data_IF_566172415117
#
_entry.id   IF_566172415117
#
_cell.length_a   1.000
_cell.length_b   1.000
_cell.length_c   1.000
_cell.angle_alpha   90.00
_cell.angle_beta   90.00
_cell.angle_gamma   90.00
#
_symmetry.space_group_name_H-M   'P 1'
#
loop_
_entity.id
_entity.type
_entity.pdbx_description
1 polymer ?
#
# COMPACT_ATOMS: atom_id res chain seq x y z
N UNK A 1 -8.30 -15.20 7.31
CA UNK A 1 -6.75 -16.18 7.24
C UNK A 1 -5.48 -16.05 6.94
N UNK A 2 -5.78 -15.74 5.22
CA UNK A 2 -4.33 -15.51 4.59
C UNK A 2 -3.64 -13.88 5.17
N UNK A 3 -4.57 -12.86 5.49
CA UNK A 3 -4.64 -11.86 6.34
C UNK A 3 -3.60 -11.56 7.13
N UNK A 4 -4.46 -12.50 8.37
CA UNK A 4 -3.82 -12.27 10.08
C UNK A 4 -2.58 -12.94 9.54
N UNK A 5 -2.35 -14.20 9.06
CA UNK A 5 -1.13 -14.93 8.99
C UNK A 5 0.06 -13.92 8.31
N UNK A 6 0.17 -13.27 7.06
CA UNK A 6 1.19 -12.48 6.64
C UNK A 6 0.98 -11.30 7.51
N UNK A 7 -0.44 -10.68 8.17
CA UNK A 7 -0.14 -9.72 9.21
C UNK A 7 1.29 -9.88 10.50
N UNK A 8 0.92 -11.34 11.14
CA UNK A 8 1.71 -11.94 12.16
C UNK A 8 3.26 -12.15 11.41
N UNK A 9 3.41 -12.32 10.30
CA UNK A 9 4.69 -12.59 9.53
C UNK A 9 5.24 -11.41 9.69
N UNK A 10 4.75 -10.34 9.13
CA UNK A 10 4.89 -8.91 8.72
C UNK A 10 5.49 -8.09 10.25
N UNK A 11 4.49 -8.02 10.89
CA UNK A 11 5.37 -7.58 12.30
C UNK A 11 6.39 -8.35 13.17
N UNK A 12 6.30 -9.34 13.13
CA UNK A 12 7.43 -9.97 13.32
C UNK A 12 8.64 -9.46 12.80
N UNK A 13 8.26 -9.56 11.72
CA UNK A 13 9.60 -9.07 10.54
C UNK A 13 10.20 -7.71 10.85
N UNK A 14 9.02 -6.40 11.10
CA UNK A 14 9.66 -5.49 11.33
C UNK A 14 9.88 -5.37 12.95
N UNK A 15 9.64 -5.92 13.34
CA UNK A 15 10.00 -6.18 15.09
C UNK A 15 11.40 -6.98 15.08
N UNK A 16 12.06 -7.36 14.38
CA UNK A 16 13.23 -8.41 14.27
C UNK A 16 14.26 -7.06 13.35
N UNK A 17 13.87 -6.47 12.43
CA UNK A 17 14.50 -5.45 11.83
C UNK A 17 15.12 -4.34 12.82
N UNK A 18 13.56 -3.69 13.65
CA UNK A 18 13.69 -2.85 14.31
C UNK A 18 15.26 -3.36 15.05
N UNK A 19 15.34 -4.53 15.70
CA UNK A 19 16.87 -5.23 16.95
C UNK A 19 17.37 -5.14 15.98
N UNK A 20 17.56 -5.45 14.76
CA UNK A 20 18.59 -6.01 14.02
C UNK A 20 19.80 -4.74 14.03
N UNK A 21 19.24 -3.23 13.68
CA UNK A 21 20.36 -2.49 13.87
C UNK A 21 20.65 -1.53 14.67
N UNK A 22 19.55 -1.91 15.60
CA UNK A 22 19.64 -1.35 17.08
C UNK A 22 20.92 -2.13 17.74
N UNK A 23 21.18 -3.72 17.59
CA UNK A 23 21.73 -4.46 18.36
C UNK A 23 23.42 -4.49 17.96
N UNK A 24 23.09 -4.14 16.43
CA UNK A 24 24.72 -3.91 15.89
C UNK A 24 25.46 -2.61 16.47
N UNK A 25 24.75 -1.71 16.73
CA UNK A 25 25.30 -0.61 18.03
C UNK A 25 25.92 -0.97 18.94
N UNK A 26 25.18 -1.99 19.93
CA UNK A 26 25.38 -2.44 21.35
C UNK A 26 26.74 -3.23 20.77
N UNK A 27 27.61 -3.45 19.72
CA UNK A 27 28.59 -4.43 19.40
C UNK A 27 27.58 -5.99 19.50
N UNK A 28 26.50 -6.25 18.88
CA UNK A 28 25.91 -7.30 18.64
C UNK A 28 25.60 -7.49 17.20
N UNK A 29 25.09 -8.25 16.68
CA UNK A 29 25.25 -8.76 15.15
C UNK A 29 24.11 -8.01 14.71
N UNK A 30 24.85 -7.24 13.53
CA UNK A 30 23.89 -6.12 12.43
C UNK A 30 25.00 -5.12 12.19
N UNK A 31 24.53 -4.35 10.96
CA UNK A 31 25.58 -3.11 10.99
C UNK A 31 24.66 -1.80 12.18
N UNK A 32 25.95 -1.29 12.62
CA UNK A 32 25.29 -0.08 13.22
C UNK A 32 24.32 0.81 12.57
N UNK A 33 23.30 1.46 12.27
CA UNK A 33 22.68 2.38 11.96
C UNK A 33 22.09 3.62 12.84
N UNK A 34 23.37 4.25 13.45
CA UNK A 34 22.74 5.60 14.07
C UNK A 34 22.95 6.80 13.58
N UNK A 35 22.55 7.72 14.14
CA UNK A 35 22.31 9.63 13.80
C UNK A 35 21.15 9.76 13.83
N UNK A 36 20.91 11.39 14.06
CA UNK A 36 19.68 12.07 14.16
C UNK A 36 18.53 11.91 12.88
N UNK A 37 18.99 11.64 12.05
CA UNK A 37 18.14 11.43 10.68
C UNK A 37 17.88 9.88 10.90
N UNK A 38 18.22 8.75 11.19
CA UNK A 38 17.53 7.58 11.62
C UNK A 38 16.70 7.14 12.39
N UNK A 39 15.66 6.59 12.18
CA UNK A 39 14.54 6.18 12.72
C UNK A 39 14.44 4.30 12.45
N UNK A 40 13.88 4.04 13.75
CA UNK A 40 13.59 2.09 13.66
C UNK A 40 12.95 1.81 12.06
N UNK A 41 11.46 2.65 12.36
CA UNK A 41 11.26 2.38 11.14
C UNK A 41 11.19 2.43 9.36
N UNK A 42 12.62 3.11 9.58
CA UNK A 42 13.19 3.58 8.05
C UNK A 42 13.42 2.36 7.46
N UNK A 43 14.55 1.21 8.07
CA UNK A 43 14.60 -0.15 7.01
C UNK A 43 13.07 -0.87 7.11
N UNK A 44 12.32 -1.21 7.52
CA UNK A 44 10.99 -1.65 7.63
C UNK A 44 9.92 -1.09 6.46
N UNK A 45 10.11 0.23 6.35
CA UNK A 45 9.41 0.71 5.67
C UNK A 45 9.65 1.05 4.02
N UNK A 46 11.29 0.76 3.82
CA UNK A 46 12.00 1.00 2.72
C UNK A 46 11.53 -0.45 2.11
N UNK A 47 11.79 -1.67 3.21
CA UNK A 47 11.48 -2.99 2.59
C UNK A 47 10.30 -3.44 2.16
N UNK A 48 9.23 -3.50 2.54
CA UNK A 48 7.82 -3.39 2.48
C UNK A 48 7.72 -2.34 0.97
N UNK A 49 8.08 -1.29 0.78
CA UNK A 49 7.50 -0.60 -0.22
C UNK A 49 8.89 -1.04 -1.24
N UNK A 50 9.68 -1.59 -1.32
CA UNK A 50 10.14 -2.42 -2.40
C UNK A 50 9.56 -3.93 -2.62
N UNK A 51 9.63 -4.35 -1.60
CA UNK A 51 8.17 -5.39 -1.26
C UNK A 51 7.12 -5.29 -2.50
N UNK A 52 6.30 -4.92 -2.14
CA UNK A 52 4.62 -4.20 -2.58
C UNK A 52 5.48 -4.06 -4.27
N UNK A 53 6.11 -3.29 -4.52
CA UNK A 53 6.50 -2.60 -5.83
C UNK A 53 7.54 -3.50 -6.90
N UNK A 54 7.74 -4.54 -6.32
CA UNK A 54 8.40 -6.29 -6.83
C UNK A 54 7.52 -6.91 -6.83
N UNK A 55 6.42 -7.61 -6.28
CA UNK A 55 5.36 -8.57 -6.68
C UNK A 55 3.83 -7.35 -7.23
N UNK A 56 4.08 -6.42 -7.97
CA UNK A 56 2.90 -5.67 -8.49
C UNK A 56 2.84 -6.30 -9.85
N UNK A 57 1.26 -5.71 -10.42
CA UNK A 57 1.24 -6.06 -12.10
C UNK A 57 1.34 -5.58 -12.52
N UNK A 58 1.83 -6.44 -13.72
CA UNK A 58 2.35 -5.82 -15.34
C UNK A 58 1.98 -4.62 -15.77
N UNK A 59 0.77 -4.26 -15.77
CA UNK A 59 0.01 -3.37 -15.79
C UNK A 59 0.04 -1.90 -14.80
N UNK A 60 0.61 -2.41 -13.95
CA UNK A 60 0.75 -0.86 -12.89
C UNK A 60 2.87 -0.40 -13.67
N UNK A 61 3.23 -1.55 -13.99
CA UNK A 61 4.27 -1.09 -14.75
C UNK A 61 4.44 -0.98 -15.88
N UNK A 62 3.33 -0.57 -16.85
CA UNK A 62 3.02 0.00 -18.74
C UNK A 62 2.99 -1.24 -18.82
N UNK A 63 3.30 -2.68 -18.74
CA UNK A 63 3.05 -3.61 -19.50
C UNK A 63 1.77 -4.68 -19.50
N UNK A 64 1.19 -4.57 -20.97
CA UNK A 64 0.34 -5.25 -21.19
C UNK A 64 0.41 -6.86 -21.17
N UNK A 65 -0.16 -7.39 -20.47
CA UNK A 65 0.02 -9.07 -19.96
C UNK A 65 -0.85 -9.58 -18.47
N UNK A 66 -1.71 -10.44 -19.32
CA UNK A 66 -2.54 -10.82 -18.35
C UNK A 66 -2.49 -11.38 -16.76
N UNK A 67 -1.12 -11.01 -17.22
CA UNK A 67 -0.50 -11.74 -15.27
C UNK A 67 -1.06 -10.66 -14.04
N UNK A 68 -0.99 -11.57 -13.10
CA UNK A 68 -1.78 -10.57 -11.87
C UNK A 68 -0.42 -10.56 -11.04
N UNK A 69 1.15 -11.05 -11.55
CA UNK A 69 2.26 -10.70 -10.33
C UNK A 69 2.84 -10.79 -12.10
N UNK A 70 3.94 -9.92 -11.72
CA UNK A 70 4.69 -9.42 -13.07
C UNK A 70 5.85 -10.43 -13.19
N UNK A 71 6.65 -11.05 -11.89
CA UNK A 71 7.45 -11.87 -11.50
C UNK A 71 7.57 -13.24 -11.32
N UNK A 72 6.09 -13.53 -12.37
CA UNK A 72 6.04 -15.39 -12.27
C UNK A 72 5.86 -15.43 -13.65
N UNK A 73 5.96 -17.00 -13.96
CA UNK A 73 5.32 -17.69 -15.07
C UNK A 73 3.53 -17.12 -15.08
N UNK A 74 3.16 -17.31 -16.16
CA UNK A 74 1.71 -16.87 -16.79
C UNK A 74 0.50 -18.20 -15.98
N UNK A 75 1.57 -19.60 -15.95
CA UNK A 75 1.16 -20.82 -15.58
C UNK A 75 1.18 -20.81 -14.17
N UNK A 76 1.93 -20.10 -13.48
CA UNK A 76 2.20 -20.51 -12.01
C UNK A 76 0.81 -20.48 -11.18
N UNK A 77 0.68 -21.12 -9.86
CA UNK A 77 -0.72 -21.01 -9.32
C UNK A 77 -1.17 -19.54 -8.87
N UNK A 78 0.31 -18.96 -8.36
CA UNK A 78 -0.12 -17.47 -7.78
C UNK A 78 -0.97 -16.62 -8.59
N UNK A 79 -0.79 -16.91 -9.69
CA UNK A 79 -1.51 -15.87 -10.56
C UNK A 79 -3.04 -16.15 -10.09
N UNK A 80 -3.62 -16.94 -9.69
CA UNK A 80 -4.78 -17.23 -9.96
C UNK A 80 -5.50 -17.16 -7.77
N UNK A 81 -4.06 -17.02 -7.20
CA UNK A 81 -4.43 -17.51 -5.44
C UNK A 81 -4.96 -15.64 -5.03
N UNK A 82 -5.99 -15.41 -5.20
CA UNK A 82 -6.08 -14.12 -4.89
C UNK A 82 -6.22 -13.50 -3.25
N UNK A 83 -6.15 -14.80 -2.58
CA UNK A 83 -6.64 -14.38 -0.92
C UNK A 83 -4.70 -14.18 -0.60
N UNK A 84 -3.69 -15.09 -1.31
CA UNK A 84 -2.53 -14.99 -1.14
C UNK A 84 -1.75 -13.62 -1.76
N UNK A 85 -2.28 -13.45 -2.36
CA UNK A 85 -1.59 -11.76 -2.95
C UNK A 85 -2.05 -10.64 -2.13
N UNK A 86 -3.82 -10.87 -1.88
CA UNK A 86 -3.53 -10.10 -0.64
C UNK A 86 -3.26 -10.11 0.31
N UNK A 87 -3.16 -11.26 0.80
CA UNK A 87 -2.01 -11.50 2.50
C UNK A 87 -0.64 -10.93 1.93
N UNK A 88 0.31 -11.16 0.91
CA UNK A 88 1.48 -10.59 0.67
C UNK A 88 1.74 -9.10 0.81
N UNK A 89 0.69 -8.61 -0.67
CA UNK A 89 0.81 -6.93 -0.24
C UNK A 89 0.11 -6.62 0.73
N UNK A 90 -1.32 -6.36 1.42
CA UNK A 90 -2.13 -5.66 2.22
C UNK A 90 -1.08 -6.43 3.45
N UNK A 91 -1.14 -7.53 3.76
CA UNK A 91 -0.90 -8.39 5.43
C UNK A 91 0.51 -8.26 5.46
N UNK A 92 1.52 -9.15 4.97
CA UNK A 92 2.74 -8.76 4.81
C UNK A 92 3.44 -7.26 5.02
N UNK A 93 2.91 -6.71 3.45
CA UNK A 93 4.11 -5.89 3.42
C UNK A 93 3.52 -4.24 4.11
N UNK A 94 2.09 -4.70 4.40
CA UNK A 94 0.96 -3.33 5.07
C UNK A 94 1.20 -3.59 6.14
N UNK A 95 1.82 -4.47 6.83
CA UNK A 95 2.19 -4.95 8.47
C UNK A 95 3.85 -4.40 8.77
N UNK A 96 4.94 -4.91 7.71
CA UNK A 96 5.63 -4.52 7.50
C UNK A 96 6.19 -3.22 7.32
N UNK A 97 5.53 -2.58 7.57
CA UNK A 97 5.41 -0.93 6.76
C UNK A 97 4.96 -0.41 8.02
N UNK A 98 4.88 0.70 8.42
CA UNK A 98 4.34 1.58 9.60
C UNK A 98 4.62 3.15 9.34
N UNK A 99 3.27 3.69 9.12
CA UNK A 99 2.97 5.60 9.00
C UNK A 99 3.26 5.73 10.06
N UNK A 100 2.53 5.45 11.01
CA UNK A 100 2.20 6.06 12.85
C UNK A 100 3.38 6.03 13.37
N UNK A 101 4.07 4.91 13.50
CA UNK A 101 5.38 4.64 14.45
C UNK A 101 6.53 5.19 13.82
N UNK A 102 6.56 5.83 12.46
CA UNK A 102 7.79 6.81 11.91
C UNK A 102 7.31 8.31 11.71
N UNK A 103 6.05 8.60 11.85
CA UNK A 103 5.83 10.55 12.22
C UNK A 103 5.91 10.33 13.92
N UNK A 104 5.05 9.25 14.61
CA UNK A 104 5.33 9.32 16.01
C UNK A 104 7.24 9.99 16.66
N UNK A 105 7.81 8.43 16.39
CA UNK A 105 9.30 8.62 16.77
C UNK A 105 10.01 10.06 16.31
N UNK A 106 9.55 10.24 14.77
CA UNK A 106 10.39 11.62 14.54
C UNK A 106 9.62 12.83 15.36
N UNK A 107 8.34 13.01 15.87
CA UNK A 107 7.60 14.03 16.41
C UNK A 107 7.55 14.05 17.92
N UNK A 108 7.71 12.97 18.49
CA UNK A 108 7.82 12.12 19.53
C UNK A 108 9.62 13.48 20.29
N UNK A 109 10.28 13.26 19.25
CA UNK A 109 11.61 13.51 19.30
C UNK A 109 11.63 15.12 19.50
N UNK A 110 11.16 15.87 18.46
CA UNK A 110 10.76 16.99 18.45
C UNK A 110 10.24 17.94 18.96
N UNK A 111 8.90 17.31 20.05
CA UNK A 111 7.80 17.97 21.01
C UNK A 111 9.10 17.50 21.94
N UNK A 112 9.90 16.61 22.38
CA UNK A 112 10.49 16.42 23.95
C UNK A 112 11.79 16.92 23.62
N UNK A 113 12.53 16.98 22.70
CA UNK A 113 14.11 17.33 22.69
C UNK A 113 14.18 18.37 21.88
N UNK A 114 13.41 18.93 21.31
CA UNK A 114 13.44 20.36 20.53
C UNK A 114 14.13 20.05 18.97
N UNK A 115 13.60 18.51 18.36
CA UNK A 115 14.33 18.48 17.90
C UNK A 115 13.20 18.39 16.06
N UNK A 116 13.03 20.21 16.12
CA UNK A 116 12.36 20.26 15.37
C UNK A 116 12.92 19.92 13.22
N UNK A 117 14.24 20.12 13.46
CA UNK A 117 14.76 20.16 12.05
C UNK A 117 15.43 18.47 11.13
N UNK A 118 15.33 17.89 12.62
CA UNK A 118 15.54 16.28 12.38
C UNK A 118 14.79 15.65 11.76
N UNK A 119 13.20 16.34 12.53
CA UNK A 119 12.10 15.42 12.67
C UNK A 119 11.50 15.74 11.02
N UNK A 120 11.78 17.06 10.49
CA UNK A 120 11.25 17.46 9.21
C UNK A 120 12.05 17.01 7.72
N UNK A 121 13.49 16.77 8.81
CA UNK A 121 14.35 15.90 7.52
C UNK A 121 14.53 14.31 7.21
N UNK A 122 13.56 14.00 8.30
CA UNK A 122 13.47 12.64 8.79
C UNK A 122 12.20 12.16 7.82
N UNK A 123 11.50 13.25 8.18
CA UNK A 123 9.91 13.13 7.11
C UNK A 123 10.18 12.74 5.43
N UNK A 124 11.20 13.86 5.30
CA UNK A 124 11.75 14.03 3.84
C UNK A 124 12.39 12.75 3.66
N UNK A 125 13.33 12.33 4.19
CA UNK A 125 14.48 10.83 3.89
C UNK A 125 13.43 9.76 3.90
N UNK A 126 12.63 9.60 5.28
CA UNK A 126 11.61 8.47 5.13
C UNK A 126 10.34 8.39 3.87
N UNK A 127 9.99 9.35 3.48
CA UNK A 127 9.07 9.68 2.32
C UNK A 127 9.97 9.13 0.76
N UNK A 128 11.14 9.88 0.59
CA UNK A 128 12.55 9.59 -0.25
C UNK A 128 12.71 8.30 -0.34
N UNK A 129 13.10 7.95 0.46
CA UNK A 129 13.24 6.10 0.43
C UNK A 129 12.49 5.13 0.27
N UNK A 130 11.34 5.24 1.04
CA UNK A 130 10.25 4.67 0.47
C UNK A 130 9.44 4.33 -1.15
N UNK A 131 9.42 6.00 -1.52
CA UNK A 131 9.41 6.17 -2.79
C UNK A 131 10.12 5.34 -3.62
N UNK A 132 11.68 5.79 -3.45
CA UNK A 132 12.97 4.87 -4.22
C UNK A 132 12.89 3.99 -3.64
N UNK A 133 12.48 2.71 -2.89
CA UNK A 133 12.86 1.16 -2.71
C UNK A 133 11.13 1.15 -3.66
N UNK A 134 10.19 1.67 -3.80
CA UNK A 134 8.95 0.83 -4.66
C UNK A 134 9.29 1.24 -6.15
N UNK A 135 9.80 2.41 -6.50
CA UNK A 135 10.41 2.64 -7.97
C UNK A 135 11.49 1.50 -8.31
N UNK A 136 12.80 1.15 -7.33
CA UNK A 136 13.57 -0.05 -7.49
C UNK A 136 12.83 -1.24 -7.60
N UNK A 137 11.97 -1.61 -6.65
CA UNK A 137 10.81 -2.27 -6.58
C UNK A 137 10.32 -2.78 -7.95
N UNK A 138 9.55 -1.84 -8.84
CA UNK A 138 9.04 -1.55 -9.79
C UNK A 138 9.93 -2.29 -11.11
N UNK A 139 10.89 -1.45 -11.27
CA UNK A 139 12.05 -1.53 -12.22
C UNK A 139 12.64 -3.13 -12.34
N UNK A 140 12.73 -3.54 -10.76
CA UNK A 140 13.01 -5.33 -10.21
C UNK A 140 12.01 -6.31 -10.60
N UNK A 141 10.94 -5.94 -10.94
CA UNK A 141 9.53 -6.26 -11.47
C UNK A 141 9.69 -6.92 -13.11
N UNK A 142 9.74 -5.44 -13.52
CA UNK A 142 10.16 -5.08 -14.94
C UNK A 142 10.89 -6.01 -15.69
N UNK A 143 12.02 -5.66 -15.23
CA UNK A 143 13.06 -6.52 -15.53
C UNK A 143 12.99 -7.95 -15.66
N UNK A 144 12.68 -8.20 -14.91
CA UNK A 144 12.17 -10.00 -14.33
C UNK A 144 10.85 -10.35 -15.67
N UNK A 145 9.88 -9.66 -15.90
CA UNK A 145 8.89 -9.94 -16.41
C UNK A 145 9.53 -9.63 -17.56
N UNK A 146 10.65 -8.97 -18.45
CA UNK A 146 10.64 -8.78 -19.41
C UNK A 146 11.49 -10.00 -19.46
N UNK A 147 12.17 -10.87 -18.81
CA UNK A 147 12.94 -11.90 -18.96
C UNK A 147 12.27 -12.88 -19.21
N UNK A 148 11.40 -13.07 -18.33
CA UNK A 148 10.37 -14.27 -18.26
C UNK A 148 9.61 -14.47 -19.91
N UNK A 149 9.27 -12.99 -20.17
CA UNK A 149 8.22 -13.12 -21.42
C UNK A 149 9.03 -13.84 -22.62
N UNK A 150 10.36 -12.96 -22.30
CA UNK A 150 11.08 -13.50 -23.91
C UNK A 150 11.65 -15.16 -23.46
N UNK A 151 11.65 -15.68 -22.64
CA UNK A 151 11.93 -17.02 -22.48
C UNK A 151 10.89 -17.80 -22.86
N UNK A 152 9.33 -17.25 -22.75
CA UNK A 152 8.04 -18.01 -22.85
C UNK A 152 8.24 -17.84 -24.34
N UNK A 153 7.74 -16.59 -24.62
CA UNK A 153 8.39 -16.51 -26.31
C UNK A 153 9.06 -17.21 -27.18
N UNK A 154 10.52 -17.54 -26.78
CA UNK A 154 11.22 -18.09 -27.52
C UNK A 154 10.98 -19.70 -27.43
N UNK A 155 10.74 -20.52 -26.57
CA UNK A 155 9.92 -21.65 -26.47
C UNK A 155 8.78 -22.25 -26.87
N UNK A 156 8.21 -20.82 -27.31
CA UNK A 156 6.80 -21.17 -27.59
C UNK A 156 6.92 -21.23 -29.61
N UNK A 157 8.19 -20.40 -29.95
CA UNK A 157 8.40 -20.25 -31.48
C UNK A 157 9.45 -21.43 -32.17
N UNK A 158 9.81 -22.77 -31.57
CA UNK A 158 9.72 -24.31 -31.67
C UNK A 158 9.27 -25.09 -32.41
N UNK A 159 7.93 -24.67 -32.51
CA UNK A 159 6.52 -25.69 -33.06
C UNK A 159 5.85 -25.43 -33.60
N UNK A 160 5.67 -25.76 -35.13
CA UNK A 160 5.51 -25.96 -36.10
C UNK A 160 3.41 -26.01 -35.96
N UNK A 161 2.72 -24.72 -36.36
CA UNK A 161 1.53 -25.13 -36.48
C UNK A 161 0.99 -24.92 -34.75
N UNK A 162 1.97 -24.30 -33.91
CA UNK A 162 1.58 -24.17 -32.49
C UNK A 162 0.88 -22.36 -32.47
N UNK A 163 1.27 -21.64 -33.47
CA UNK A 163 0.39 -20.51 -33.66
C UNK A 163 -1.15 -20.08 -33.10
N UNK A 164 -1.81 -21.02 -33.81
CA UNK A 164 -3.56 -21.20 -34.08
C UNK A 164 -4.10 -21.33 -32.66
N UNK A 165 -3.03 -22.55 -32.21
CA UNK A 165 -3.69 -23.37 -30.97
C UNK A 165 -3.35 -22.57 -29.47
N UNK A 166 -2.29 -21.93 -30.02
CA UNK A 166 -1.48 -20.64 -28.89
C UNK A 166 -2.67 -19.75 -28.65
N UNK A 167 -2.95 -18.99 -29.71
CA UNK A 167 -3.63 -17.80 -29.89
C UNK A 167 -5.19 -18.28 -28.97
N UNK A 168 -5.86 -19.23 -29.02
CA UNK A 168 -7.33 -20.12 -28.64
C UNK A 168 -7.07 -20.21 -27.21
N UNK A 169 -5.65 -21.08 -26.40
CA UNK A 169 -5.66 -21.29 -25.48
C UNK A 169 -5.08 -19.92 -24.40
N UNK A 170 -4.46 -19.22 -25.21
CA UNK A 170 -3.99 -17.61 -24.73
C UNK A 170 -5.16 -16.70 -24.62
N UNK A 171 -5.63 -16.79 -25.62
CA UNK A 171 -7.30 -15.95 -25.19
C UNK A 171 -8.19 -16.46 -24.30
N UNK A 172 -8.48 -17.71 -23.70
CA UNK A 172 -9.23 -17.80 -23.11
C UNK A 172 -8.27 -18.06 -21.68
N UNK A 173 -7.25 -17.99 -21.54
CA UNK A 173 -6.85 -17.64 -20.40
C UNK A 173 -6.48 -16.36 -19.94
N UNK A 174 -6.54 -15.65 -20.46
CA UNK A 174 -6.55 -14.17 -20.74
C UNK A 174 -7.73 -13.78 -20.39
N UNK A 175 -8.64 -13.90 -20.94
CA UNK A 175 -10.15 -13.71 -20.03
C UNK A 175 -10.62 -14.27 -18.64
N UNK A 176 -10.46 -15.91 -18.17
CA UNK A 176 -10.51 -15.88 -17.38
C UNK A 176 -9.45 -14.95 -16.31
N UNK A 177 -7.97 -14.67 -16.68
CA UNK A 177 -7.32 -14.40 -15.93
C UNK A 177 -7.54 -12.28 -15.74
N UNK A 178 -8.28 -12.22 -17.24
CA UNK A 178 -8.71 -10.78 -16.61
C UNK A 178 -9.70 -10.66 -15.73
N UNK A 179 -10.97 -11.91 -15.44
CA UNK A 179 -11.96 -11.58 -14.47
C UNK A 179 -11.52 -11.79 -12.92
N UNK A 180 -10.42 -12.61 -12.86
CA UNK A 180 -9.80 -12.65 -11.76
C UNK A 180 -8.91 -10.89 -11.23
N UNK A 181 -8.57 -10.38 -12.44
CA UNK A 181 -7.89 -9.14 -11.77
C UNK A 181 -8.80 -8.61 -11.75
N UNK A 182 -10.40 -8.63 -12.28
CA UNK A 182 -11.15 -7.61 -11.81
C UNK A 182 -11.80 -7.79 -10.19
N UNK A 183 -11.44 -8.67 -10.07
CA UNK A 183 -11.66 -9.48 -8.77
C UNK A 183 -10.86 -9.08 -8.18
N UNK A 184 -9.40 -9.32 -8.43
CA UNK A 184 -8.28 -8.75 -7.52
C UNK A 184 -8.20 -7.51 -7.10
N UNK A 185 -8.61 -6.24 -8.47
CA UNK A 185 -8.85 -5.13 -7.97
C UNK A 185 -10.32 -4.53 -7.20
N UNK A 186 -11.37 -5.57 -7.14
CA UNK A 186 -12.25 -5.59 -6.36
C UNK A 186 -12.10 -6.15 -4.71
N UNK A 187 -11.03 -6.56 -4.47
CA UNK A 187 -10.78 -7.02 -3.24
C UNK A 187 -9.52 -6.79 -2.61
N UNK A 188 -8.66 -5.72 -3.18
CA UNK A 188 -7.52 -5.11 -3.27
C UNK A 188 -7.95 -3.65 -3.77
N UNK A 189 -8.58 -2.56 -3.13
CA UNK A 189 -8.96 -1.09 -3.28
C UNK A 189 -8.16 -0.26 -3.26
N UNK A 190 -6.99 -1.29 -2.88
CA UNK A 190 -5.58 -0.02 -3.06
C UNK A 190 -4.83 0.11 -3.90
N UNK A 191 -5.37 -0.91 -4.98
CA UNK A 191 -4.78 -0.77 -6.83
C UNK A 191 -5.37 0.28 -7.32
N UNK A 192 -4.85 1.07 -8.18
CA UNK A 192 -5.53 1.46 -8.97
C UNK A 192 -6.85 1.32 -10.29
N UNK A 193 -7.53 1.88 -10.11
CA UNK A 193 -8.66 1.23 -11.17
C UNK A 193 -8.56 1.12 -12.32
N UNK A 194 -8.81 -0.18 -13.39
CA UNK A 194 -8.37 -0.29 -14.15
C UNK A 194 -8.31 0.79 -15.78
N UNK A 195 -9.42 1.61 -15.04
CA UNK A 195 -9.61 3.18 -15.59
C UNK A 195 -8.65 4.18 -16.04
N UNK A 196 -8.17 4.09 -14.38
CA UNK A 196 -6.83 4.96 -14.52
C UNK A 196 -5.52 4.25 -15.02
N UNK A 197 -5.36 3.46 -15.53
CA UNK A 197 -4.45 2.60 -15.89
C UNK A 197 -4.58 2.61 -17.98
N UNK A 198 -5.75 2.79 -18.61
CA UNK A 198 -6.16 2.91 -19.59
C UNK A 198 -6.16 4.97 -20.03
N UNK A 199 -6.56 5.34 -19.02
CA UNK A 199 -5.96 6.34 -19.15
C UNK A 199 -4.86 6.75 -19.41
N UNK A 200 -3.73 6.32 -18.74
CA UNK A 200 -2.34 6.78 -18.70
C UNK A 200 -1.74 6.42 -19.83
N UNK A 201 -2.16 5.05 -20.31
CA UNK A 201 -1.94 4.45 -21.57
C UNK A 201 -2.21 5.42 -23.08
N UNK A 202 -3.31 6.23 -22.82
CA UNK A 202 -3.81 7.00 -24.35
C UNK A 202 -3.11 8.41 -23.95
N UNK A 203 -2.62 8.59 -22.74
CA UNK A 203 -1.63 9.91 -22.60
C UNK A 203 -0.55 9.19 -23.04
N UNK A 204 0.27 8.16 -22.81
CA UNK A 204 1.76 8.02 -23.21
C UNK A 204 1.79 7.60 -25.04
N UNK A 205 0.55 6.56 -25.21
CA UNK A 205 0.01 6.80 -26.78
C UNK A 205 0.30 7.90 -27.71
N UNK A 206 -0.52 9.30 -27.36
CA UNK A 206 -0.71 10.57 -27.82
C UNK A 206 0.79 11.53 -27.69
N UNK A 207 1.46 10.77 -26.55
CA UNK A 207 3.12 11.44 -26.32
C UNK A 207 3.96 11.02 -27.53
N UNK A 208 3.84 9.69 -27.62
CA UNK A 208 4.56 8.60 -28.71
C UNK A 208 4.16 9.18 -30.14
N UNK A 209 2.68 9.23 -30.23
CA UNK A 209 2.32 9.61 -31.63
C UNK A 209 2.70 11.34 -32.16
N UNK A 210 3.17 12.11 -30.96
CA UNK A 210 3.26 13.46 -31.56
C UNK A 210 4.54 13.60 -31.46
N UNK A 211 5.51 12.90 -31.29
CA UNK A 211 6.95 13.18 -31.48
C UNK A 211 7.12 13.63 -33.35
N UNK A 212 7.59 14.14 -33.67
CA UNK A 212 8.11 14.31 -34.79
C UNK A 212 9.58 13.74 -35.26
N UNK A 213 9.20 12.75 -36.47
CA UNK A 213 10.48 12.13 -36.36
C UNK A 213 11.31 13.17 -37.62
N UNK A 214 12.69 13.96 -37.15
CA UNK A 214 13.19 14.17 -37.88
C UNK A 214 13.35 15.97 -38.27
N UNK A 215 15.24 16.21 -38.09
CA UNK A 215 14.88 17.93 -38.31
C UNK A 215 15.68 18.46 -37.28
N UNK A 216 17.05 18.92 -37.22
CA UNK A 216 17.52 19.77 -36.59
C UNK A 216 17.30 21.33 -37.59
N UNK A 217 16.50 22.13 -36.76
CA UNK A 217 17.05 23.38 -37.40
C UNK A 217 15.43 24.33 -36.91
N UNK A 218 15.87 25.79 -36.20
CA UNK A 218 15.53 27.05 -35.79
C UNK A 218 14.73 26.95 -34.99
N UNK A 219 15.11 27.56 -33.73
CA UNK A 219 14.51 29.10 -32.85
C UNK A 219 13.37 29.63 -33.48
N UNK A 220 12.03 29.59 -32.86
CA UNK A 220 10.93 30.12 -32.72
C UNK A 220 10.11 30.38 -31.71
N UNK A 221 9.86 31.54 -31.48
CA UNK A 221 9.40 31.97 -30.11
C UNK A 221 7.46 31.54 -29.90
N UNK A 222 7.57 30.95 -28.69
CA UNK A 222 5.61 30.87 -28.57
C UNK A 222 5.01 31.67 -28.23
N UNK A 223 4.15 31.97 -29.07
CA UNK A 223 3.36 33.62 -28.77
C UNK A 223 1.91 32.25 -28.33
N UNK A 224 1.71 32.67 -27.16
CA UNK A 224 0.23 31.91 -26.96
C UNK A 224 -1.09 32.63 -27.35
N UNK A 225 -2.21 32.17 -28.15
CA UNK A 225 -3.32 33.11 -28.28
C UNK A 225 -4.51 32.72 -27.20
N UNK A 226 -4.37 33.57 -25.94
CA UNK A 226 -5.81 33.82 -25.15
C UNK A 226 -7.31 34.16 -25.85
N UNK A 227 -8.29 33.03 -25.78
CA UNK A 227 -9.38 33.42 -26.32
C UNK A 227 -10.59 33.41 -25.02
N UNK A 228 -11.10 34.15 -24.81
CA UNK A 228 -12.75 34.04 -24.28
C UNK A 228 -13.71 34.26 -25.45
N UNK A 229 -14.49 33.51 -24.63
CA UNK A 229 -15.60 33.38 -25.72
C UNK A 229 -17.17 32.98 -25.27
N UNK A 230 -17.97 33.53 -24.24
CA UNK A 230 -19.75 33.54 -24.28
C UNK A 230 -20.06 32.18 -23.92
N UNK A 231 -21.18 32.28 -23.24
CA UNK A 231 -22.20 31.85 -22.70
C UNK A 231 -23.85 32.19 -23.89
N UNK A 232 -24.22 31.10 -24.38
CA UNK A 232 -25.50 31.33 -24.58
C UNK A 232 -26.35 29.79 -24.27
N UNK A 233 -27.61 30.81 -23.36
CA UNK A 233 -28.48 29.40 -23.22
C UNK A 233 -29.70 29.38 -24.10
N UNK A 234 -29.50 28.28 -24.62
CA UNK A 234 -31.09 27.87 -25.66
C UNK A 234 -31.85 26.78 -24.99
N UNK A 235 -32.88 27.00 -24.01
CA UNK A 235 -34.38 25.98 -23.81
C UNK A 235 -34.84 25.35 -24.97
N UNK A 236 -34.82 23.98 -25.29
CA UNK A 236 -35.89 23.38 -26.10
C UNK A 236 -35.93 21.90 -26.17
N UNK A 237 -36.87 21.30 -25.20
CA UNK A 237 -37.13 20.10 -25.60
C UNK A 237 -37.88 19.79 -26.50
N UNK A 238 -38.08 18.26 -27.23
CA UNK A 238 -38.61 17.92 -27.96
C UNK A 238 -39.57 16.74 -27.38
N UNK A 239 -40.60 16.76 -27.98
CA UNK A 239 -41.88 15.91 -27.75
C UNK A 239 -41.57 14.54 -27.62
N UNK A 240 -42.71 13.73 -26.85
CA UNK A 240 -42.68 12.23 -27.02
C UNK A 240 -43.84 12.05 -27.88
N UNK A 241 -43.47 11.10 -29.00
CA UNK A 241 -44.36 10.52 -30.14
C UNK A 241 -44.06 9.35 -30.06
N UNK A 242 -45.35 8.10 -29.58
CA UNK A 242 -45.48 7.23 -29.52
C UNK A 242 -45.42 6.28 -30.90
N UNK A 243 -43.88 5.88 -31.24
CA UNK A 243 -43.87 4.45 -31.84
C UNK A 243 -43.90 3.13 -31.71
N UNK A 244 -45.08 2.32 -31.29
CA UNK A 244 -45.44 0.96 -30.73
C UNK A 244 -44.41 0.02 -31.30
N UNK A 245 -43.38 -0.60 -30.26
CA UNK A 245 -42.85 -1.62 -30.70
C UNK A 245 -43.29 -2.85 -30.28
N UNK A 246 -43.51 -3.76 -31.40
CA UNK A 246 -43.89 -5.18 -30.95
C UNK A 246 -43.02 -6.04 -29.97
N UNK A 247 -43.85 -6.73 -29.07
CA UNK A 247 -43.14 -7.87 -27.88
C UNK A 247 -41.74 -8.45 -28.51
N UNK A 248 -40.72 -8.49 -28.68
CA UNK A 248 -39.90 -9.49 -28.38
C UNK A 248 -39.24 -9.97 -27.30
N UNK A 249 -39.52 -10.77 -27.21
CA UNK A 249 -39.22 -11.59 -25.32
C UNK A 249 -37.48 -11.16 -25.52
N UNK A 250 -37.05 -10.25 -24.85
CA UNK A 250 -35.44 -10.84 -24.40
C UNK A 250 -35.20 -11.30 -23.33
N UNK A 251 -34.51 -12.43 -23.79
CA UNK A 251 -33.93 -12.98 -22.98
C UNK A 251 -33.03 -12.41 -21.57
N UNK A 252 -33.50 -12.64 -20.46
CA UNK A 252 -32.68 -12.27 -19.28
C UNK A 252 -31.23 -11.99 -19.59
N UNK A 253 -30.07 -11.62 -19.33
CA UNK A 253 -28.74 -11.70 -19.37
C UNK A 253 -28.58 -12.59 -18.51
N UNK A 254 -27.35 -13.58 -18.57
CA UNK A 254 -26.72 -14.66 -18.06
C UNK A 254 -26.57 -14.21 -16.46
N UNK A 255 -26.49 -14.75 -15.14
CA UNK A 255 -26.23 -14.57 -14.55
C UNK A 255 -24.49 -14.51 -14.14
N UNK A 256 -23.81 -13.88 -13.49
CA UNK A 256 -22.72 -13.52 -13.78
C UNK A 256 -22.06 -15.21 -13.02
N UNK A 257 -21.15 -16.43 -13.72
CA UNK A 257 -20.69 -18.02 -13.60
C UNK A 257 -20.43 -17.55 -11.93
N UNK A 258 -20.49 -18.35 -11.62
CA UNK A 258 -20.32 -18.43 -9.56
C UNK A 258 -19.18 -18.99 -10.14
N UNK A 259 -18.33 -18.94 -8.58
CA UNK A 259 -16.83 -19.15 -8.57
C UNK A 259 -16.38 -20.75 -9.31
N UNK A 260 -15.23 -20.58 -9.72
CA UNK A 260 -14.60 -22.18 -10.12
C UNK A 260 -15.10 -22.93 -8.66
N UNK A 261 -14.73 -24.09 -8.82
CA UNK A 261 -14.29 -25.07 -7.58
C UNK A 261 -13.31 -24.76 -7.36
N UNK A 262 -12.88 -25.00 -6.27
CA UNK A 262 -11.38 -24.24 -5.72
C UNK A 262 -10.62 -25.93 -6.28
N UNK A 263 -9.79 -25.69 -7.09
CA UNK A 263 -8.92 -26.65 -7.38
C UNK A 263 -8.32 -27.63 -6.19
N UNK A 264 -7.90 -28.50 -5.78
CA UNK A 264 -7.23 -29.31 -4.67
C UNK A 264 -6.32 -28.87 -4.10
N UNK A 265 -5.24 -28.47 -5.08
CA UNK A 265 -4.33 -27.55 -4.71
C UNK A 265 -4.09 -25.86 -4.22
N UNK A 266 -5.67 -25.25 -4.45
CA UNK A 266 -6.29 -24.26 -3.71
C UNK A 266 -6.20 -24.24 -2.05
N UNK A 267 -7.05 -26.00 -2.46
CA UNK A 267 -7.60 -25.77 -0.90
C UNK A 267 -5.96 -26.51 0.04
N UNK A 268 -5.09 -27.44 -0.21
CA UNK A 268 -3.71 -27.48 0.27
C UNK A 268 -3.29 -25.92 0.88
N UNK A 269 -3.20 -24.82 -0.14
CA UNK A 269 -2.37 -23.63 0.40
C UNK A 269 -3.17 -23.19 2.15
N UNK A 270 -4.45 -23.32 1.23
CA UNK A 270 -5.22 -22.68 2.69
C UNK A 270 -4.95 -23.19 4.04
N UNK A 271 -5.10 -24.78 3.71
CA UNK A 271 -4.73 -25.70 5.22
C UNK A 271 -3.78 -25.26 5.54
N UNK A 272 -2.17 -25.45 4.40
CA UNK A 272 -1.31 -24.83 5.74
C UNK A 272 -0.96 -23.48 5.70
N UNK A 273 -1.42 -22.51 5.30
CA UNK A 273 -2.02 -20.79 5.67
C UNK A 273 -2.74 -21.26 7.15
N UNK A 274 -3.79 -21.86 7.62
CA UNK A 274 -4.55 -22.14 8.39
C UNK A 274 -3.88 -22.69 9.27
N UNK A 275 -2.91 -23.83 9.10
CA UNK A 275 -1.83 -24.48 10.22
C UNK A 275 -0.83 -23.92 10.54
N UNK A 276 0.05 -22.69 9.65
CA UNK A 276 1.23 -21.90 9.87
C UNK A 276 0.33 -20.63 11.13
N UNK A 277 -0.67 -20.12 10.80
CA UNK A 277 -1.32 -19.34 11.01
C UNK A 277 -1.82 -19.82 13.08
N UNK A 278 -2.08 -21.29 12.92
CA UNK A 278 -2.29 -21.41 14.47
C UNK A 278 -0.86 -21.16 14.75
N UNK A 279 0.25 -21.94 14.40
CA UNK A 279 1.20 -22.46 14.92
C UNK A 279 2.50 -20.78 15.45
N UNK A 280 1.62 -19.76 14.57
CA UNK A 280 2.70 -18.86 14.95
C UNK A 280 1.46 -17.88 16.23
N UNK A 281 0.04 -18.13 16.40
CA UNK A 281 -0.06 -17.42 17.00
C UNK A 281 -0.01 -18.41 18.28
N UNK A 282 -0.13 -19.46 18.20
CA UNK A 282 0.17 -20.34 19.75
C UNK A 282 1.51 -20.14 20.00
N UNK A 283 2.56 -20.12 19.25
CA UNK A 283 3.74 -19.79 19.64
C UNK A 283 4.04 -18.72 20.07
N UNK A 284 3.27 -17.42 19.31
CA UNK A 284 3.37 -16.06 20.27
C UNK A 284 2.50 -15.58 21.40
N UNK A 285 1.36 -16.85 21.78
CA UNK A 285 0.82 -16.53 22.74
C UNK A 285 1.93 -17.31 24.11
N UNK A 286 2.45 -19.04 23.40
CA UNK A 286 3.79 -19.23 24.58
C UNK A 286 4.54 -18.13 25.01
N UNK A 287 4.88 -17.51 23.99
CA UNK A 287 6.39 -16.54 24.04
C UNK A 287 5.52 -15.37 25.25
N UNK A 288 4.58 -14.88 25.23
CA UNK A 288 4.02 -14.12 26.10
C UNK A 288 3.40 -14.28 27.52
N UNK A 289 3.79 -15.43 27.58
CA UNK A 289 3.09 -16.31 28.98
C UNK A 289 4.80 -17.49 29.58
N UNK A 290 6.04 -17.04 28.63
CA UNK A 290 6.66 -18.18 28.84
C UNK A 290 8.10 -17.01 29.24
N UNK A 291 7.96 -15.90 28.50
CA UNK A 291 9.17 -14.92 28.54
C UNK A 291 9.35 -13.73 29.54
N UNK A 292 9.26 -14.46 30.96
CA UNK A 292 9.02 -13.01 32.07
C UNK A 292 10.12 -12.96 32.49
N UNK A 293 11.29 -13.00 31.79
CA UNK A 293 12.78 -12.26 31.74
C UNK A 293 13.15 -10.93 31.07
N UNK A 294 12.66 -11.43 29.67
CA UNK A 294 12.81 -10.26 28.80
C UNK A 294 11.33 -9.54 27.93
N UNK A 295 11.24 -9.24 29.00
CA UNK A 295 10.34 -7.73 28.95
C UNK A 295 9.82 -7.28 27.25
N UNK A 296 11.12 -6.76 26.74
CA UNK A 296 11.32 -6.09 24.95
C UNK A 296 10.60 -7.66 24.15
N UNK A 297 10.98 -8.83 24.32
CA UNK A 297 10.87 -9.83 23.61
C UNK A 297 8.90 -10.10 23.76
N UNK A 298 8.69 -10.10 25.07
CA UNK A 298 7.03 -9.93 25.32
C UNK A 298 6.68 -9.24 24.37
N UNK A 299 6.53 -8.03 24.68
CA UNK A 299 6.24 -6.89 23.82
C UNK A 299 6.15 -7.67 22.21
N UNK A 300 7.20 -8.04 21.47
CA UNK A 300 7.65 -8.31 20.10
C UNK A 300 6.09 -9.53 20.21
N UNK A 301 6.14 -10.87 21.27
CA UNK A 301 5.00 -11.87 20.82
C UNK A 301 3.52 -11.19 21.27
N UNK A 302 3.22 -10.22 21.87
CA UNK A 302 1.64 -9.87 22.12
C UNK A 302 1.73 -9.03 21.15
N UNK A 303 2.75 -8.46 20.35
CA UNK A 303 2.55 -7.26 19.27
C UNK A 303 2.21 -8.33 17.76
N UNK A 304 2.87 -9.68 18.11
CA UNK A 304 2.11 -10.23 16.71
C UNK A 304 0.94 -10.85 16.98
N UNK A 305 0.30 -11.49 18.42
CA UNK A 305 -1.19 -11.22 18.55
C UNK A 305 -1.84 -10.31 18.03
N UNK A 306 -1.52 -8.97 18.30
CA UNK A 306 -2.52 -8.51 18.01
C UNK A 306 -2.01 -7.22 16.61
N UNK A 307 -1.44 -7.30 15.73
CA UNK A 307 -1.10 -7.41 14.47
C UNK A 307 -2.57 -7.97 13.23
N UNK A 308 -2.93 -8.67 13.67
CA UNK A 308 -4.02 -9.17 12.68
C UNK A 308 -5.14 -7.94 13.27
N UNK A 309 -5.55 -7.90 14.25
CA UNK A 309 -6.81 -7.05 14.46
C UNK A 309 -6.52 -5.44 13.83
N UNK A 310 -5.41 -4.74 13.97
CA UNK A 310 -5.15 -3.40 12.59
C UNK A 310 -4.81 -3.63 11.24
N UNK A 311 -4.39 -4.84 11.10
CA UNK A 311 -4.40 -5.03 9.57
C UNK A 311 -6.21 -5.40 8.96
N UNK A 312 -6.48 -5.85 9.09
CA UNK A 312 -7.92 -6.26 9.65
C UNK A 312 -8.90 -5.01 9.36
N UNK A 313 -8.68 -4.36 10.48
CA UNK A 313 -9.05 -2.95 10.58
C UNK A 313 -8.75 -1.41 8.84
N UNK A 314 -7.41 -2.05 9.09
CA UNK A 314 -6.81 -1.14 7.60
C UNK A 314 -7.53 -1.40 6.32
N UNK A 315 -7.51 -2.86 6.48
CA UNK A 315 -8.08 -3.87 5.07
C UNK A 315 -9.88 -3.34 4.86
N UNK A 316 -10.69 -3.29 5.95
CA UNK A 316 -11.90 -3.21 6.21
C UNK A 316 -12.21 -1.83 5.96
N UNK A 317 -11.37 -0.85 6.31
CA UNK A 317 -11.45 0.98 5.87
C UNK A 317 -10.94 0.95 4.62
N UNK A 318 -10.07 0.33 4.03
CA UNK A 318 -9.98 0.32 2.52
C UNK A 318 -10.79 -0.09 1.66
N UNK A 319 -11.67 -1.14 1.92
CA UNK A 319 -12.64 -1.76 1.46
C UNK A 319 -14.06 -0.89 1.35
N UNK A 320 -14.21 -0.27 2.09
CA UNK A 320 -15.54 0.32 3.04
C UNK A 320 -15.16 2.42 2.27
N UNK A 321 -14.12 2.38 2.10
CA UNK A 321 -13.90 4.12 1.82
C UNK A 321 -13.47 4.47 0.50
N UNK A 322 -12.17 3.87 0.28
CA UNK A 322 -11.54 3.64 -0.86
C UNK A 322 -11.89 3.52 -2.11
N UNK A 323 -12.07 4.72 -3.00
CA UNK A 323 -12.99 4.49 -4.07
C UNK A 323 -14.41 4.67 -3.99
N UNK A 324 -14.56 5.16 -2.79
CA UNK A 324 -16.22 5.18 -2.32
C UNK A 324 -16.80 6.62 -2.47
N UNK A 325 -16.20 7.87 -2.08
CA UNK A 325 -16.07 8.78 -1.81
C UNK A 325 -16.66 9.67 -3.41
N UNK A 326 -17.63 10.45 -3.32
CA UNK A 326 -18.51 11.07 -4.77
C UNK A 326 -17.69 12.45 -4.29
N UNK A 327 -18.08 12.85 -6.29
CA UNK A 327 -17.46 14.08 -6.26
C UNK A 327 -16.33 14.25 -6.35
N UNK A 328 -15.62 15.86 -6.06
CA UNK A 328 -14.82 16.39 -6.07
C UNK A 328 -13.77 15.67 -5.32
N UNK A 329 -14.02 14.35 -4.58
CA UNK A 329 -13.07 13.70 -3.68
C UNK A 329 -13.15 12.31 -4.07
N UNK A 330 -13.51 11.46 -5.03
CA UNK A 330 -13.33 10.56 -5.43
C UNK A 330 -11.94 10.07 -6.02
N UNK A 331 -11.28 11.15 -6.03
CA UNK A 331 -9.67 10.52 -6.38
C UNK A 331 -9.10 10.40 -4.93
N UNK A 332 -9.18 10.79 -4.02
CA UNK A 332 -8.92 10.34 -2.52
C UNK A 332 -8.76 8.88 -1.89
N UNK A 333 -7.59 8.43 -1.74
CA UNK A 333 -7.62 7.18 -1.00
C UNK A 333 -8.13 7.16 0.60
N UNK A 334 -9.56 7.09 0.67
CA UNK A 334 -9.84 7.94 1.74
C UNK A 334 -9.80 6.17 3.36
N UNK A 335 -9.68 5.23 2.96
CA UNK A 335 -9.30 4.44 3.93
C UNK A 335 -8.41 4.43 4.29
N UNK A 336 -6.77 4.14 3.20
CA UNK A 336 -5.84 4.88 3.60
C UNK A 336 -5.43 5.32 4.66
N UNK A 337 -5.74 6.72 4.08
CA UNK A 337 -5.69 8.07 4.50
C UNK A 337 -6.08 8.00 6.06
N UNK A 338 -7.60 7.53 6.49
CA UNK A 338 -7.98 7.37 7.57
C UNK A 338 -7.52 6.13 8.39
N UNK A 339 -6.62 4.65 7.98
CA UNK A 339 -5.97 4.10 8.51
C UNK A 339 -4.51 4.54 9.34
N UNK A 340 -4.38 5.16 8.58
CA UNK A 340 -3.07 6.06 8.60
C UNK A 340 -3.16 7.48 9.67
N UNK A 341 -4.15 8.14 9.78
CA UNK A 341 -4.64 9.15 10.76
C UNK A 341 -5.00 8.60 11.92
N UNK A 342 -5.75 7.60 12.04
CA UNK A 342 -6.41 6.73 13.48
C UNK A 342 -5.35 5.79 13.73
N UNK A 343 -4.44 5.29 12.99
CA UNK A 343 -3.01 4.87 14.07
C UNK A 343 -2.67 5.72 14.18
N UNK A 344 -1.99 6.68 13.61
CA UNK A 344 -1.02 7.82 14.29
C UNK A 344 -2.01 8.62 15.46
N UNK A 345 -3.00 8.70 15.67
CA UNK A 345 -3.50 9.17 16.65
C UNK A 345 -3.73 8.42 18.11
N UNK A 346 -3.53 6.64 18.29
CA UNK A 346 -3.48 6.00 18.99
C UNK A 346 -2.04 6.00 19.45
N UNK A 347 -1.28 5.72 18.32
CA UNK A 347 0.73 5.64 18.67
C UNK A 347 1.02 6.80 19.63
N UNK A 348 0.62 7.91 19.04
CA UNK A 348 0.74 9.07 19.74
C UNK A 348 0.32 8.78 21.22
N UNK A 349 -0.85 8.41 21.39
CA UNK A 349 -1.93 8.55 22.49
C UNK A 349 -0.89 7.62 23.55
N UNK A 350 -0.68 6.45 22.99
CA UNK A 350 0.16 5.29 23.67
C UNK A 350 1.48 5.65 23.98
N UNK A 351 1.96 6.28 23.45
CA UNK A 351 3.36 7.02 23.43
C UNK A 351 3.23 7.88 24.59
N UNK A 352 2.33 9.22 24.26
CA UNK A 352 2.33 10.04 25.35
C UNK A 352 1.69 9.40 26.83
N UNK A 353 1.08 8.19 26.91
CA UNK A 353 0.92 7.40 28.50
C UNK A 353 2.00 6.52 29.10
N UNK A 354 2.67 6.34 27.81
CA UNK A 354 4.18 5.73 28.67
C UNK A 354 5.23 6.62 29.01
N UNK A 355 5.32 7.96 28.51
CA UNK A 355 6.06 9.34 28.54
C UNK A 355 5.57 9.67 30.05
N UNK A 356 4.17 9.67 30.55
CA UNK A 356 3.21 10.77 31.68
C UNK A 356 3.12 10.47 32.64
N UNK A 357 2.53 8.48 32.24
CA UNK A 357 1.55 7.93 33.41
C UNK A 357 2.42 7.04 34.08
N UNK A 358 2.54 6.88 34.99
CA UNK A 358 3.23 5.31 35.56
C UNK A 358 2.42 4.37 35.76
N UNK A 359 2.80 3.55 35.13
CA UNK A 359 2.36 2.21 34.39
C UNK A 359 2.84 1.02 34.87
N UNK A 360 2.24 0.51 35.34
CA UNK A 360 2.69 -1.11 35.90
C UNK A 360 3.02 -1.78 34.67
N UNK A 361 3.57 -2.69 35.45
CA UNK A 361 4.96 -4.13 34.06
C UNK A 361 3.44 -4.61 32.97
N UNK A 362 2.07 -4.75 33.39
CA UNK A 362 1.10 -5.16 32.62
C UNK A 362 0.67 -4.00 31.43
N UNK A 363 0.63 -2.65 32.31
CA UNK A 363 0.11 -1.50 31.65
C UNK A 363 1.32 -0.98 30.18
N UNK A 364 2.17 -1.03 30.78
CA UNK A 364 3.57 -0.67 29.70
C UNK A 364 3.74 -1.49 28.73
N UNK A 365 3.55 -3.03 28.95
CA UNK A 365 3.59 -4.26 27.99
C UNK A 365 2.75 -4.38 27.00
N UNK A 366 1.18 -4.19 27.28
CA UNK A 366 -0.23 -3.56 26.48
C UNK A 366 0.25 -2.09 25.58
N UNK A 367 0.31 -1.52 26.08
CA UNK A 367 0.82 0.05 25.86
C UNK A 367 1.43 0.07 24.86
N UNK A 368 2.82 -0.60 25.14
CA UNK A 368 3.79 -0.60 23.88
C UNK A 368 3.42 -2.01 23.08
N UNK A 369 2.53 -3.08 23.35
CA UNK A 369 2.24 -3.94 21.83
C UNK A 369 0.71 -3.49 20.98
N UNK A 370 0.25 -2.58 21.90
CA UNK A 370 -0.69 -1.94 20.99
C UNK A 370 -0.07 -1.10 20.38
N UNK A 371 1.14 0.00 20.11
CA UNK A 371 1.59 1.13 19.64
C UNK A 371 2.71 -0.03 18.34
N UNK A 372 3.65 -1.08 18.90
CA UNK A 372 4.01 -1.92 17.73
C UNK A 372 3.50 -3.26 17.25
N UNK A 373 2.33 -3.33 17.54
CA UNK A 373 1.16 -4.65 16.79
C UNK A 373 0.05 -3.95 16.35
N UNK A 374 -0.36 -3.53 16.85
CA UNK A 374 -2.12 -2.89 16.71
C UNK A 374 -1.56 -1.77 15.84
N UNK A 375 -1.38 -0.30 15.93
CA UNK A 375 -1.13 0.57 15.48
C UNK A 375 -0.24 0.39 14.04
N UNK A 376 0.91 -0.05 15.08
CA UNK A 376 1.99 -0.89 13.61
C UNK A 376 1.44 -1.35 12.17
N UNK A 377 0.17 -2.56 12.10
CA UNK A 377 0.04 -3.27 11.17
C UNK A 377 -1.31 -2.42 10.78
N UNK A 378 -1.73 -1.49 11.51
CA UNK A 378 -3.23 -0.37 11.18
C UNK A 378 -2.99 0.94 9.84
N UNK A 379 -1.40 1.23 10.31
CA UNK A 379 -0.71 2.37 9.59
C UNK A 379 -0.12 1.64 8.27
N UNK A 380 0.64 2.00 7.31
CA UNK A 380 1.17 1.50 6.36
C UNK A 380 1.68 3.00 5.47
N UNK A 381 3.17 2.65 5.21
CA UNK A 381 3.59 3.03 3.91
C UNK A 381 3.59 3.04 2.52
N UNK A 382 3.73 1.00 2.99
CA UNK A 382 3.99 0.76 1.27
C UNK A 382 2.61 0.76 0.40
N UNK A 383 1.22 0.65 0.69
CA UNK A 383 -0.06 0.95 0.09
C UNK A 383 -0.04 2.69 0.31
N UNK A 384 0.08 2.95 1.23
CA UNK A 384 0.34 4.66 0.78
C UNK A 384 1.25 5.32 -0.51
N UNK A 385 2.50 4.78 -0.78
CA UNK A 385 3.73 5.36 -1.49
C UNK A 385 2.81 4.62 -3.06
N UNK A 386 2.28 3.38 -2.88
CA UNK A 386 2.02 3.09 -4.31
C UNK A 386 0.54 3.84 -4.27
N UNK A 387 -0.34 4.00 -4.10
CA UNK A 387 -1.36 4.99 -4.13
C UNK A 387 -1.16 6.28 -4.91
N UNK A 388 0.36 7.08 -4.07
CA UNK A 388 0.79 8.23 -4.55
C UNK A 388 1.74 8.08 -5.74
N UNK A 389 2.21 7.22 -5.87
CA UNK A 389 2.53 6.68 -7.17
C UNK A 389 1.80 6.60 -8.65
N UNK A 390 0.45 6.14 -8.05
CA UNK A 390 -0.11 5.36 -9.27
C UNK A 390 -1.02 6.94 -9.70
N UNK A 391 -1.58 7.82 -8.57
CA UNK A 391 -1.61 9.26 -8.99
C UNK A 391 -0.53 9.86 -10.11
N UNK A 392 0.50 10.22 -9.65
CA UNK A 392 1.64 10.45 -10.07
C UNK A 392 1.45 10.36 -11.81
N UNK A 393 1.60 9.11 -12.20
CA UNK A 393 1.09 8.48 -13.40
C UNK A 393 0.11 8.66 -14.26
N UNK A 394 -0.88 9.48 -13.71
CA UNK A 394 -2.23 9.93 -14.58
C UNK A 394 -1.91 11.26 -15.26
N UNK A 395 -0.67 11.82 -15.20
CA UNK A 395 -0.25 13.13 -15.65
C UNK A 395 -0.80 14.16 -15.30
N UNK A 396 -0.75 15.64 -15.60
CA UNK A 396 -0.97 16.51 -15.05
C UNK A 396 -1.67 16.94 -13.95
N UNK A 397 -3.06 16.32 -14.23
CA UNK A 397 -4.13 16.43 -12.99
C UNK A 397 -3.59 15.90 -11.71
N UNK A 398 -3.13 14.65 -11.88
CA UNK A 398 -3.02 13.57 -11.46
C UNK A 398 -1.58 13.81 -10.12
N UNK A 399 -0.32 14.25 -11.14
CA UNK A 399 0.69 14.37 -10.44
C UNK A 399 -0.01 15.75 -9.00
N UNK A 400 -0.47 16.23 -9.03
CA UNK A 400 -1.21 17.48 -8.33
C UNK A 400 -1.64 17.05 -7.01
N UNK A 401 -2.70 15.91 -7.84
CA UNK A 401 -3.54 14.91 -6.44
C UNK A 401 -2.44 14.17 -5.83
N UNK A 402 -1.31 13.48 -6.12
CA UNK A 402 -0.27 12.53 -5.73
C UNK A 402 0.33 13.92 -4.52
N UNK A 403 0.85 15.04 -4.91
CA UNK A 403 1.42 16.03 -3.96
C UNK A 403 0.38 16.39 -2.97
N UNK A 404 -0.98 16.62 -3.20
CA UNK A 404 -1.70 17.13 -2.26
C UNK A 404 -1.97 15.63 -1.03
N UNK A 405 -2.38 14.78 -1.60
CA UNK A 405 -2.63 13.64 -0.59
C UNK A 405 -1.63 13.25 0.19
N UNK A 406 -0.02 13.22 -0.41
CA UNK A 406 0.79 12.55 0.08
C UNK A 406 1.12 13.74 0.97
N UNK A 407 1.35 15.37 0.64
CA UNK A 407 1.85 16.61 1.98
C UNK A 407 0.23 16.03 2.68
N UNK A 408 -1.02 16.37 2.81
CA UNK A 408 -1.95 16.13 3.14
C UNK A 408 -1.60 15.27 4.56
N UNK A 409 -1.67 13.96 3.92
CA UNK A 409 -1.15 12.71 5.22
C UNK A 409 -0.57 13.10 6.06
N UNK A 410 0.54 13.51 5.76
CA UNK A 410 1.83 14.01 6.46
C UNK A 410 1.76 15.03 7.14
N UNK A 411 0.90 16.47 7.22
CA UNK A 411 0.38 17.25 7.63
C UNK A 411 -0.55 17.19 8.49
N UNK A 412 -1.38 16.29 8.48
CA UNK A 412 -2.73 15.44 9.27
C UNK A 412 -1.95 15.05 10.43
N UNK A 413 -1.21 13.98 9.92
CA UNK A 413 -0.23 13.07 11.16
C UNK A 413 0.64 13.90 12.18
N UNK A 414 1.28 14.59 11.45
CA UNK A 414 2.62 16.02 11.92
C UNK A 414 1.32 16.69 12.96
N UNK A 415 0.28 16.77 12.30
CA UNK A 415 -0.49 17.70 13.31
C UNK A 415 -1.65 16.58 14.89
N UNK A 416 -1.86 15.50 14.30
CA UNK A 416 -2.11 14.70 15.70
C UNK A 416 -1.01 14.54 16.31
N UNK A 417 0.03 14.22 16.13
CA UNK A 417 1.69 14.29 16.91
C UNK A 417 1.46 15.22 18.35
N UNK A 418 1.66 16.26 16.97
CA UNK A 418 1.84 17.85 18.25
C UNK A 418 0.35 17.89 18.72
N UNK A 419 -0.80 17.97 18.68
CA UNK A 419 -1.92 17.91 19.76
C UNK A 419 -2.36 17.03 20.35
N UNK A 420 -1.46 15.71 20.35
CA UNK A 420 -1.92 14.89 21.55
C UNK A 420 -0.86 14.68 22.54
N UNK A 421 0.66 15.05 21.99
CA UNK A 421 1.60 15.11 22.37
C UNK A 421 1.66 16.49 23.34
N UNK A 422 2.18 17.16 22.65
CA UNK A 422 2.66 18.81 22.88
C UNK A 422 1.84 19.18 24.11
N UNK A 423 0.60 18.98 24.35
CA UNK A 423 -0.18 19.90 25.83
C UNK A 423 0.68 19.05 26.75
N UNK A 424 0.51 17.71 27.18
CA UNK A 424 1.58 16.54 27.97
C UNK A 424 2.67 17.41 28.40
N UNK A 425 3.29 17.34 27.36
CA UNK A 425 4.98 18.14 27.54
C UNK A 425 5.45 19.76 27.69
N UNK A 426 4.28 20.45 27.16
CA UNK A 426 4.09 21.77 27.94
C UNK A 426 3.43 22.27 29.27
N UNK A 427 2.55 21.28 29.41
CA UNK A 427 2.18 21.28 30.82
C UNK A 427 2.99 21.39 31.66
N UNK A 428 3.66 20.02 31.85
CA UNK A 428 4.79 19.64 32.74
C UNK A 428 6.03 20.79 33.48
N UNK A 429 6.12 21.32 32.44
CA UNK A 429 6.94 22.22 32.00
C UNK A 429 6.80 24.04 32.76
N UNK A 430 5.06 23.81 32.29
CA UNK A 430 4.62 25.24 33.39
C UNK A 430 4.57 25.29 34.90
N UNK A 431 4.42 24.12 35.34
CA UNK A 431 4.67 23.49 36.92
C UNK A 431 6.09 24.02 37.65
N UNK A 432 6.74 23.30 36.83
CA UNK A 432 8.17 23.70 37.21
C UNK A 432 9.08 24.50 37.37
N UNK A 433 8.31 26.00 36.34
CA UNK A 433 8.74 27.46 36.46
C UNK A 433 7.90 27.96 37.74
N UNK A 434 6.81 27.31 37.37
CA UNK A 434 5.78 28.03 38.53
C UNK A 434 5.86 27.81 40.31
N UNK A 435 6.81 26.42 40.40
CA UNK A 435 7.39 26.15 41.95
C UNK A 435 9.10 26.64 42.03
N UNK A 436 9.57 27.47 41.46
CA UNK A 436 10.70 28.07 41.71
C UNK A 436 10.43 29.23 41.38
#
# INVERSE_FOLDING_TARGET
MHLALWAQIGVLTRSFLDQFFVLGCKGGWGPCLEGSLYFDALPSNMLGSFVIGFINAPAALGRRSPKTVAILPLRHPWQEHLALQVGLRTGFCGSLTTFGSWVESLFHRAVWSNAWAEAFSGVVVGLAASLGCYVVGCHAAAAVFDRLERAEQSALGRGDGASEKRDRISAALETELQAAQRELVAEEPDLPPREVLEDVEQGEQAALRGRPSGGVDKVGTIQAPIEAGRLSASRSAPQLSSHTLKSSSSASPPAPPGPPPASFAFAAVDWLAALALLLTTAGAGVGVGLELSQEWLRVIWLSVLLGPLGCWLRWFLARRLNQRLAGSWAWVPAGTLAANALGTAVTASMANLLDVASLGAAGTLCTQAVQSGFTGALTTVSTFVLEVRAMEKTGGPGRRRAYLYATGSLLLAIFLCIVIMGPARWGTHSGEVAEN
#
